data_IF_417927182883
#
_entry.id   IF_417927182883
#
_cell.length_a   1.000
_cell.length_b   1.000
_cell.length_c   1.000
_cell.angle_alpha   90.00
_cell.angle_beta   90.00
_cell.angle_gamma   90.00
#
_symmetry.space_group_name_H-M   'P 1'
#
loop_
_entity.id
_entity.type
_entity.pdbx_description
1 polymer ?
#
# COMPACT_ATOMS: atom_id res chain seq x y z
N UNK A 1 17.12 -54.84 -24.27
CA UNK A 1 16.10 -53.89 -24.86
C UNK A 1 16.88 -53.22 -26.04
N UNK A 2 15.99 -53.03 -27.26
CA UNK A 2 16.90 -52.50 -28.57
C UNK A 2 16.53 -50.94 -28.10
N UNK A 3 17.45 -50.35 -28.39
CA UNK A 3 17.52 -48.12 -28.59
C UNK A 3 15.98 -48.36 -29.27
N UNK A 4 15.59 -49.11 -30.31
CA UNK A 4 14.59 -48.44 -31.09
C UNK A 4 13.41 -48.89 -30.47
N UNK A 5 13.24 -49.56 -29.25
CA UNK A 5 11.77 -49.65 -28.33
C UNK A 5 11.79 -48.61 -27.46
N UNK A 6 12.80 -48.20 -26.92
CA UNK A 6 13.18 -47.04 -26.52
C UNK A 6 13.11 -45.49 -26.70
N UNK A 7 13.30 -45.32 -28.21
CA UNK A 7 12.88 -44.37 -29.36
C UNK A 7 11.34 -44.23 -29.35
N UNK A 8 10.88 -45.20 -29.69
CA UNK A 8 9.72 -45.46 -30.23
C UNK A 8 8.43 -45.01 -29.28
N UNK A 9 8.68 -45.61 -27.55
CA UNK A 9 7.97 -45.27 -26.40
C UNK A 9 8.23 -43.66 -25.90
N UNK A 10 9.78 -43.38 -26.13
CA UNK A 10 10.13 -41.47 -25.85
C UNK A 10 8.92 -40.60 -26.43
N UNK A 11 8.87 -41.22 -27.64
CA UNK A 11 8.03 -40.31 -28.99
C UNK A 11 6.48 -40.22 -28.84
N UNK A 12 6.04 -41.58 -28.12
CA UNK A 12 4.60 -41.81 -27.61
C UNK A 12 3.75 -40.80 -26.56
N UNK A 13 5.05 -41.05 -25.42
CA UNK A 13 5.13 -39.68 -23.92
C UNK A 13 5.01 -38.62 -24.82
N UNK A 14 5.85 -38.09 -25.75
CA UNK A 14 5.90 -36.66 -25.81
C UNK A 14 4.40 -36.36 -26.69
N UNK A 15 4.21 -37.13 -27.24
CA UNK A 15 2.63 -37.17 -28.38
C UNK A 15 1.76 -36.60 -27.71
N UNK A 16 1.79 -37.63 -26.25
CA UNK A 16 0.77 -38.08 -25.68
C UNK A 16 0.65 -36.25 -24.61
N UNK A 17 1.42 -36.13 -23.82
CA UNK A 17 1.71 -34.74 -23.10
C UNK A 17 1.46 -33.50 -23.98
N UNK A 18 2.04 -33.64 -25.39
CA UNK A 18 1.39 -32.36 -26.21
C UNK A 18 -0.07 -32.43 -26.79
N UNK A 19 -0.70 -33.06 -26.63
CA UNK A 19 -2.24 -33.41 -26.20
C UNK A 19 -2.67 -33.23 -25.49
N UNK A 20 -2.38 -33.21 -24.54
CA UNK A 20 -3.05 -32.86 -23.06
C UNK A 20 -2.75 -31.46 -22.66
N UNK A 21 -1.81 -31.00 -23.29
CA UNK A 21 -1.56 -29.56 -23.57
C UNK A 21 -2.56 -28.73 -24.00
N UNK A 22 -2.81 -29.50 -25.57
CA UNK A 22 -3.64 -28.54 -26.72
C UNK A 22 -4.69 -28.74 -26.02
N UNK A 23 -5.22 -29.44 -25.20
CA UNK A 23 -6.73 -29.88 -24.95
C UNK A 23 -6.42 -28.75 -23.38
N UNK A 24 -5.77 -28.56 -22.78
CA UNK A 24 -5.96 -27.61 -21.55
C UNK A 24 -5.67 -26.25 -21.83
N UNK A 25 -5.02 -25.71 -23.10
CA UNK A 25 -5.32 -24.59 -24.25
C UNK A 25 -6.02 -23.82 -24.61
N UNK A 26 -7.23 -25.19 -25.34
CA UNK A 26 -8.36 -24.93 -25.85
C UNK A 26 -8.80 -24.77 -24.53
N UNK A 27 -8.97 -25.40 -23.70
CA UNK A 27 -10.21 -25.30 -22.53
C UNK A 27 -10.02 -24.28 -21.88
N UNK A 28 -8.75 -23.34 -21.48
CA UNK A 28 -8.40 -22.11 -21.19
C UNK A 28 -9.05 -20.59 -22.33
N UNK A 29 -8.65 -21.25 -23.37
CA UNK A 29 -9.18 -20.52 -24.60
C UNK A 29 -10.57 -19.93 -24.41
N UNK A 30 -11.25 -20.78 -24.22
CA UNK A 30 -12.74 -21.19 -24.16
C UNK A 30 -13.09 -20.09 -22.94
N UNK A 31 -12.20 -20.69 -21.88
CA UNK A 31 -12.94 -20.03 -20.41
C UNK A 31 -12.50 -18.23 -20.37
N UNK A 32 -11.48 -18.00 -21.06
CA UNK A 32 -10.96 -16.91 -21.56
C UNK A 32 -12.75 -15.97 -21.94
N UNK A 33 -12.46 -16.58 -23.31
CA UNK A 33 -13.81 -16.13 -24.52
C UNK A 33 -15.29 -15.81 -23.40
N UNK A 34 -15.43 -17.23 -22.65
CA UNK A 34 -16.42 -16.74 -21.59
C UNK A 34 -16.91 -15.67 -20.75
N UNK A 35 -15.37 -15.88 -20.42
CA UNK A 35 -15.67 -14.16 -19.46
C UNK A 35 -15.61 -12.71 -19.84
N UNK A 36 -14.93 -12.74 -21.00
CA UNK A 36 -14.47 -11.61 -22.44
C UNK A 36 -16.06 -11.38 -22.47
N UNK A 37 -16.99 -12.27 -22.91
CA UNK A 37 -18.54 -12.36 -23.26
C UNK A 37 -19.84 -12.04 -21.81
N UNK A 38 -19.36 -12.25 -21.01
CA UNK A 38 -19.99 -12.58 -19.84
C UNK A 38 -19.57 -11.48 -18.57
N UNK A 39 -18.63 -10.71 -18.64
CA UNK A 39 -18.15 -9.72 -17.51
C UNK A 39 -18.92 -8.88 -17.97
N UNK A 40 -19.45 -8.23 -17.23
CA UNK A 40 -19.92 -7.04 -17.17
C UNK A 40 -19.16 -5.76 -16.16
N UNK A 41 -18.29 -6.46 -14.81
CA UNK A 41 -17.99 -5.19 -14.37
C UNK A 41 -16.17 -5.75 -14.29
N UNK A 42 -15.30 -4.81 -13.83
CA UNK A 42 -14.16 -4.81 -13.68
C UNK A 42 -13.69 -5.52 -12.36
N UNK A 43 -14.59 -5.23 -11.20
CA UNK A 43 -14.16 -5.78 -9.96
C UNK A 43 -14.00 -7.74 -10.03
N UNK A 44 -14.94 -7.98 -10.53
CA UNK A 44 -15.27 -9.80 -10.93
C UNK A 44 -13.50 -10.04 -11.35
N UNK A 45 -13.65 -9.32 -12.70
CA UNK A 45 -12.42 -9.71 -13.56
C UNK A 45 -10.88 -9.15 -12.53
N UNK A 46 -10.73 -8.34 -11.66
CA UNK A 46 -9.97 -8.60 -11.16
C UNK A 46 -9.95 -9.46 -9.52
N UNK A 47 -10.73 -10.23 -9.24
CA UNK A 47 -11.12 -11.02 -8.11
C UNK A 47 -10.58 -12.31 -9.03
N UNK A 48 -10.97 -12.66 -10.05
CA UNK A 48 -10.62 -13.80 -10.80
C UNK A 48 -9.26 -13.78 -11.20
N UNK A 49 -8.29 -12.99 -11.66
CA UNK A 49 -6.98 -12.26 -12.11
C UNK A 49 -6.51 -12.82 -10.32
N UNK A 50 -6.67 -12.12 -9.51
CA UNK A 50 -6.07 -12.17 -8.07
C UNK A 50 -6.26 -13.18 -8.06
N UNK A 51 -7.08 -14.52 -7.98
CA UNK A 51 -7.19 -15.90 -7.43
C UNK A 51 -6.53 -16.97 -8.22
N UNK A 52 -5.73 -15.89 -9.55
CA UNK A 52 -4.96 -17.12 -10.69
C UNK A 52 -3.52 -16.96 -10.10
N UNK A 53 -2.96 -15.86 -9.73
CA UNK A 53 -1.91 -15.44 -9.31
C UNK A 53 -1.20 -15.78 -7.64
N UNK A 54 -2.17 -15.74 -6.99
CA UNK A 54 -2.11 -16.09 -5.34
C UNK A 54 -1.65 -17.98 -5.51
N UNK A 55 -0.19 -17.74 -4.72
CA UNK A 55 0.42 -18.74 -4.51
C UNK A 55 -0.28 -20.11 -4.08
N UNK A 56 -1.61 -20.05 -3.20
CA UNK A 56 -2.44 -21.28 -2.89
C UNK A 56 -3.08 -21.52 -3.49
N UNK A 57 -3.03 -20.79 -4.76
CA UNK A 57 -4.58 -21.72 -5.64
C UNK A 57 -4.24 -22.94 -6.52
N UNK A 58 -4.65 -23.61 -6.57
CA UNK A 58 -4.58 -24.78 -7.67
C UNK A 58 -4.29 -24.29 -8.89
N UNK A 59 -4.44 -23.40 -9.26
CA UNK A 59 -4.54 -22.78 -10.74
C UNK A 59 -3.45 -21.73 -11.26
N UNK A 60 -2.31 -21.96 -9.96
CA UNK A 60 -1.51 -20.43 -10.52
C UNK A 60 -1.24 -20.54 -11.63
N UNK A 61 -1.33 -19.62 -12.52
CA UNK A 61 -1.05 -19.33 -13.76
C UNK A 61 -0.77 -18.07 -14.25
N UNK A 62 0.26 -17.53 -13.73
CA UNK A 62 0.50 -15.87 -14.19
C UNK A 62 0.25 -15.52 -15.51
N UNK A 63 0.69 -16.18 -16.36
CA UNK A 63 0.34 -15.65 -17.87
C UNK A 63 -1.16 -15.11 -17.89
N UNK A 64 -1.78 -16.39 -17.36
CA UNK A 64 -3.38 -16.43 -17.64
C UNK A 64 -4.09 -15.34 -16.97
N UNK A 65 -3.28 -14.73 -15.83
CA UNK A 65 -3.65 -14.19 -15.05
C UNK A 65 -3.07 -12.40 -15.13
N UNK A 66 -2.23 -12.42 -16.11
CA UNK A 66 -1.84 -11.02 -16.94
C UNK A 66 -3.00 -11.11 -17.96
N UNK A 67 -3.29 -11.74 -18.63
CA UNK A 67 -4.77 -11.91 -19.74
C UNK A 67 -6.13 -11.64 -18.99
N UNK A 68 -6.04 -11.97 -17.82
CA UNK A 68 -7.53 -11.39 -17.06
C UNK A 68 -7.17 -10.11 -16.52
N UNK A 69 -6.45 -9.35 -16.12
CA UNK A 69 -5.86 -8.43 -15.58
C UNK A 69 -5.76 -7.37 -17.04
N UNK A 70 -5.58 -7.97 -17.92
CA UNK A 70 -5.43 -7.06 -19.20
C UNK A 70 -6.77 -6.44 -19.42
N UNK A 71 -7.96 -7.71 -19.26
CA UNK A 71 -9.45 -7.52 -19.95
C UNK A 71 -10.20 -6.41 -18.57
N UNK A 72 -9.57 -6.58 -17.42
CA UNK A 72 -10.13 -5.49 -16.04
C UNK A 72 -9.27 -4.18 -16.94
N UNK A 73 -8.76 -3.91 -17.01
CA UNK A 73 -8.19 -2.72 -17.38
C UNK A 73 -8.66 -2.49 -19.12
N UNK A 74 -9.00 -3.66 -19.90
CA UNK A 74 -9.60 -2.87 -21.13
C UNK A 74 -11.43 -2.54 -20.81
N UNK A 75 -11.92 -3.37 -19.73
CA UNK A 75 -12.63 -2.79 -19.42
C UNK A 75 -13.28 -1.54 -18.63
N UNK A 76 -12.35 -1.07 -17.80
CA UNK A 76 -12.14 0.23 -16.63
C UNK A 76 -12.53 1.08 -17.62
N UNK A 77 -11.25 1.30 -19.03
CA UNK A 77 -11.01 2.62 -20.26
C UNK A 77 -12.67 2.38 -20.57
N UNK A 78 -13.37 1.47 -21.11
CA UNK A 78 -14.41 1.28 -21.60
C UNK A 78 -15.68 1.71 -21.37
N UNK A 79 -15.46 1.80 -19.78
CA UNK A 79 -17.20 2.00 -18.69
C UNK A 79 -17.03 3.30 -18.12
N UNK A 80 -15.24 3.69 -17.95
CA UNK A 80 -15.32 5.04 -17.02
C UNK A 80 -14.44 5.86 -18.22
N UNK A 81 -15.04 6.79 -19.18
CA UNK A 81 -14.37 7.47 -19.51
C UNK A 81 -14.20 8.96 -18.36
N UNK A 82 -14.45 8.64 -17.42
CA UNK A 82 -14.63 10.07 -16.66
C UNK A 82 -13.79 9.61 -15.05
N UNK A 83 -14.27 8.79 -13.96
CA UNK A 83 -13.73 8.62 -13.31
C UNK A 83 -13.56 7.32 -11.94
N UNK A 84 -14.88 6.20 -12.64
CA UNK A 84 -15.14 4.81 -11.90
C UNK A 84 -13.42 4.09 -12.05
N UNK A 85 -12.95 3.44 -11.04
CA UNK A 85 -12.35 2.73 -10.63
C UNK A 85 -10.69 2.96 -10.89
N UNK A 86 -10.49 4.07 -10.14
CA UNK A 86 -8.71 4.38 -9.57
C UNK A 86 -8.46 3.51 -8.70
N UNK A 87 -9.41 2.64 -8.01
CA UNK A 87 -8.56 1.82 -6.73
C UNK A 87 -8.29 0.54 -7.55
N UNK A 88 -8.87 -0.25 -8.60
CA UNK A 88 -8.80 -1.58 -9.55
C UNK A 88 -7.44 -1.43 -10.00
N UNK A 89 -7.24 0.23 -10.78
CA UNK A 89 -6.06 0.22 -11.24
C UNK A 89 -5.11 0.08 -10.80
N UNK A 90 -4.70 0.67 -10.01
CA UNK A 90 -4.04 1.04 -8.32
C UNK A 90 -4.01 -0.61 -7.93
N UNK A 91 -4.79 -1.11 -7.20
CA UNK A 91 -4.55 -2.62 -6.83
C UNK A 91 -4.10 -4.01 -7.93
N UNK A 92 -4.36 -3.75 -9.32
CA UNK A 92 -3.57 -4.29 -10.84
C UNK A 92 -2.49 -3.64 -10.54
N UNK A 93 -2.04 -2.88 -10.52
CA UNK A 93 -0.67 -2.51 -10.92
C UNK A 93 0.05 -2.45 -9.68
N UNK A 94 -0.17 -2.65 -8.58
CA UNK A 94 0.18 -3.68 -6.89
C UNK A 94 0.79 -4.76 -7.31
N UNK A 95 -0.14 -5.96 -8.05
CA UNK A 95 0.24 -6.93 -8.23
C UNK A 95 1.43 -7.10 -9.40
N UNK A 96 1.14 -6.28 -10.47
CA UNK A 96 2.38 -6.14 -11.36
C UNK A 96 3.53 -5.75 -10.73
N UNK A 97 3.63 -5.39 -9.57
CA UNK A 97 5.27 -4.97 -8.85
C UNK A 97 5.47 -6.70 -7.97
N UNK A 98 4.68 -7.20 -7.35
CA UNK A 98 4.43 -8.31 -6.33
C UNK A 98 4.92 -9.16 -7.21
N UNK A 99 6.91 -9.06 -6.56
CA UNK A 99 7.37 -10.60 -6.83
C UNK A 99 7.05 -12.08 -6.76
N UNK A 100 5.81 -11.77 -5.53
CA UNK A 100 5.01 -13.09 -5.11
C UNK A 100 3.79 -13.78 -6.43
N UNK A 101 3.31 -12.16 -6.90
CA UNK A 101 2.24 -12.52 -8.03
C UNK A 101 3.32 -12.24 -9.10
N UNK A 102 2.90 -11.36 -9.72
CA UNK A 102 3.50 -10.91 -11.16
C UNK A 102 4.52 -9.93 -11.04
N UNK A 103 5.47 -10.67 -11.34
CA UNK A 103 6.75 -9.45 -11.25
C UNK A 103 7.99 -9.93 -11.49
N UNK A 104 8.38 -10.35 -13.09
CA UNK A 104 8.88 -10.05 -13.95
C UNK A 104 9.05 -8.89 -14.16
N UNK A 105 10.11 -8.68 -14.90
CA UNK A 105 10.73 -7.51 -16.10
C UNK A 105 9.27 -6.89 -16.69
N UNK A 106 8.53 -7.75 -17.43
CA UNK A 106 7.72 -6.94 -17.81
C UNK A 106 6.43 -6.82 -17.51
N UNK A 107 6.09 -7.11 -16.20
CA UNK A 107 5.18 -6.57 -15.27
C UNK A 107 5.91 -5.40 -14.56
N UNK A 108 7.28 -4.88 -14.20
CA UNK A 108 7.48 -3.44 -13.99
C UNK A 108 6.84 -2.64 -15.12
N UNK A 109 7.18 -3.26 -16.23
CA UNK A 109 6.90 -2.36 -17.25
C UNK A 109 5.14 -1.66 -17.25
N UNK A 110 4.61 -3.15 -17.23
CA UNK A 110 3.05 -2.13 -17.59
C UNK A 110 2.58 -2.15 -16.26
N UNK A 111 3.09 -1.98 -14.82
CA UNK A 111 2.68 -1.43 -13.72
C UNK A 111 3.82 0.27 -14.10
N UNK A 112 4.52 0.37 -14.30
CA UNK A 112 4.77 2.01 -14.72
C UNK A 112 3.69 2.61 -15.78
N UNK A 113 3.59 1.35 -16.91
CA UNK A 113 2.69 2.31 -17.68
C UNK A 113 1.22 3.01 -17.20
N UNK A 114 0.48 1.44 -16.43
CA UNK A 114 -0.66 1.82 -15.77
C UNK A 114 -0.77 3.06 -14.90
N UNK A 115 0.86 3.25 -13.64
CA UNK A 115 1.24 4.59 -13.42
C UNK A 115 0.84 5.60 -14.02
N UNK A 116 1.16 5.88 -15.11
CA UNK A 116 1.52 7.11 -16.14
C UNK A 116 -0.11 7.24 -16.55
N UNK A 117 -0.54 6.34 -16.79
CA UNK A 117 -2.39 6.28 -17.21
C UNK A 117 -3.04 6.79 -16.12
N UNK A 118 -2.87 6.20 -14.77
CA UNK A 118 -3.36 7.15 -13.83
C UNK A 118 -3.08 8.40 -13.32
N UNK A 119 -2.00 8.66 -13.60
CA UNK A 119 -1.39 10.27 -13.29
C UNK A 119 -1.75 11.29 -14.37
N UNK A 120 -2.06 10.40 -15.85
CA UNK A 120 -3.16 11.18 -16.47
C UNK A 120 -4.67 11.08 -16.39
N UNK A 121 -4.73 10.25 -15.90
CA UNK A 121 -6.40 10.71 -15.91
C UNK A 121 -6.98 10.84 -14.75
N UNK A 122 -6.53 11.13 -13.62
CA UNK A 122 -6.72 11.39 -12.23
C UNK A 122 -5.85 12.40 -11.54
N UNK A 123 -4.66 13.53 -12.53
CA UNK A 123 -4.41 14.32 -12.17
C UNK A 123 -4.74 15.76 -11.72
N UNK A 124 -5.81 15.41 -11.81
CA UNK A 124 -6.78 16.76 -11.23
C UNK A 124 -8.20 16.45 -10.03
N UNK A 125 -7.92 14.84 -9.89
CA UNK A 125 -9.07 14.45 -9.16
C UNK A 125 -8.64 13.73 -8.59
N UNK A 126 -7.22 13.43 -7.85
CA UNK A 126 -6.99 12.53 -6.96
C UNK A 126 -6.95 13.24 -5.10
N UNK A 127 -7.38 12.45 -4.42
CA UNK A 127 -7.52 12.91 -3.09
C UNK A 127 -6.12 12.65 -2.59
N UNK A 128 -5.97 13.26 -1.34
CA UNK A 128 -4.26 12.54 -0.84
C UNK A 128 -4.47 11.03 -0.42
N UNK A 129 -5.43 10.90 -0.49
CA UNK A 129 -5.51 9.09 0.01
C UNK A 129 -5.07 8.63 -1.30
N UNK A 130 -5.61 8.96 -2.76
CA UNK A 130 -5.23 8.55 -3.68
C UNK A 130 -3.91 8.86 -4.05
N UNK A 131 -3.14 10.08 -3.64
CA UNK A 131 -1.88 10.12 -4.08
C UNK A 131 -0.94 9.36 -2.71
N UNK A 132 -1.49 8.78 -1.96
CA UNK A 132 -0.80 8.05 -0.74
C UNK A 132 -0.47 6.59 -1.36
N UNK A 133 -1.93 6.51 -1.62
CA UNK A 133 -1.75 4.77 -2.26
C UNK A 133 -0.94 4.57 -3.73
N UNK A 134 -0.65 5.12 -4.55
CA UNK A 134 -0.10 5.73 -5.63
C UNK A 134 1.66 5.90 -4.54
N UNK A 135 1.73 6.35 -4.00
CA UNK A 135 3.15 6.75 -3.56
C UNK A 135 3.51 5.44 -2.65
N UNK A 136 2.98 4.68 -1.52
CA UNK A 136 2.95 3.07 -1.53
C UNK A 136 3.07 2.27 -2.56
N UNK A 137 2.52 2.28 -3.63
CA UNK A 137 2.75 1.63 -4.58
C UNK A 137 4.20 1.47 -5.34
N UNK A 138 4.65 2.27 -6.01
CA UNK A 138 5.78 2.51 -6.23
C UNK A 138 6.75 2.44 -5.46
N UNK A 139 6.50 2.79 -4.45
CA UNK A 139 7.99 3.48 -2.93
C UNK A 139 9.02 2.43 -3.52
N UNK A 140 9.18 1.35 -3.76
CA UNK A 140 10.29 -0.29 -3.91
C UNK A 140 10.53 -0.40 -5.39
N UNK A 141 10.12 0.93 -6.13
CA UNK A 141 10.19 0.85 -7.63
C UNK A 141 11.28 2.06 -8.11
N UNK A 142 10.40 3.35 -7.54
CA UNK A 142 10.87 4.74 -7.97
C UNK A 142 10.62 5.46 -6.68
N UNK A 143 11.58 5.52 -5.60
CA UNK A 143 11.64 6.04 -4.65
C UNK A 143 11.41 8.00 -4.77
N UNK A 144 12.01 8.32 -5.85
CA UNK A 144 12.08 9.29 -6.29
C UNK A 144 10.58 9.85 -6.99
N UNK A 145 10.01 9.56 -7.67
CA UNK A 145 8.78 9.36 -8.04
C UNK A 145 7.38 9.21 -6.76
N UNK A 146 7.96 8.03 -5.53
CA UNK A 146 6.97 7.84 -4.71
C UNK A 146 7.20 8.97 -3.54
N UNK A 147 8.58 9.72 -3.63
CA UNK A 147 8.56 11.42 -2.79
C UNK A 147 8.13 12.40 -3.36
N UNK A 148 7.80 12.49 -4.55
CA UNK A 148 6.95 13.75 -5.37
C UNK A 148 5.20 13.51 -5.05
N UNK A 149 4.94 11.52 -5.27
CA UNK A 149 3.29 11.95 -4.89
C UNK A 149 3.17 11.76 -3.45
N UNK A 150 3.88 11.53 -2.77
CA UNK A 150 3.45 11.51 -1.54
C UNK A 150 4.07 13.26 -0.59
N UNK A 151 4.57 13.92 -1.86
CA UNK A 151 4.67 15.19 -1.45
C UNK A 151 3.30 15.95 -2.03
N UNK A 152 2.81 15.29 -2.93
CA UNK A 152 1.29 16.01 -3.35
C UNK A 152 0.46 15.54 -2.50
N UNK A 153 0.32 14.04 -1.74
CA UNK A 153 -0.54 13.69 -0.98
C UNK A 153 -0.52 14.73 0.16
N UNK A 154 0.50 15.18 0.87
CA UNK A 154 0.74 16.05 1.98
C UNK A 154 -0.51 17.53 1.23
N UNK A 155 0.23 17.87 -0.06
CA UNK A 155 -0.60 19.43 -0.25
C UNK A 155 -1.52 19.14 -0.59
N UNK A 156 -2.37 18.00 -1.28
CA UNK A 156 -3.97 17.52 -0.90
C UNK A 156 -4.46 17.36 -0.15
N UNK A 157 -4.20 17.02 0.98
CA UNK A 157 -4.85 16.43 2.35
C UNK A 157 -5.01 17.43 3.41
N UNK A 158 -5.92 17.49 3.64
CA UNK A 158 -6.70 18.46 4.79
C UNK A 158 -7.13 17.80 6.24
N UNK A 159 -7.70 15.95 6.20
CA UNK A 159 -7.68 15.32 6.95
C UNK A 159 -6.65 14.82 8.09
N UNK A 160 -6.77 15.32 9.72
CA UNK A 160 -4.96 15.19 10.08
C UNK A 160 -4.99 13.93 10.23
N UNK A 161 -5.70 12.89 10.24
CA UNK A 161 -5.55 11.45 10.49
C UNK A 161 -5.12 10.99 8.86
N UNK A 162 -5.31 11.05 7.66
CA UNK A 162 -5.11 10.81 6.74
C UNK A 162 -3.59 11.25 6.70
N UNK A 163 -3.06 12.67 6.70
CA UNK A 163 -1.42 12.93 6.87
C UNK A 163 -0.94 12.47 8.09
N UNK A 164 -1.69 11.93 9.22
CA UNK A 164 -0.66 11.22 10.27
C UNK A 164 -0.44 9.75 9.51
N UNK A 165 -1.30 9.17 8.47
CA UNK A 165 -1.06 7.71 8.45
C UNK A 165 0.08 7.99 6.52
N UNK A 166 0.08 9.28 6.21
CA UNK A 166 1.11 9.70 5.29
C UNK A 166 2.63 9.53 5.95
N UNK A 167 2.25 10.27 6.90
CA UNK A 167 3.77 10.66 8.23
C UNK A 167 4.16 9.03 8.56
N UNK A 168 2.87 8.15 8.76
CA UNK A 168 3.53 6.72 9.12
C UNK A 168 3.91 5.89 8.35
N UNK A 169 3.24 6.04 6.79
CA UNK A 169 4.01 5.33 6.09
C UNK A 169 5.24 6.09 4.90
N UNK A 170 5.75 7.21 4.97
CA UNK A 170 6.89 7.88 5.42
C UNK A 170 7.80 6.99 6.61
N UNK A 171 7.66 7.05 7.70
CA UNK A 171 8.06 6.60 9.00
C UNK A 171 8.83 4.84 8.72
N UNK A 172 8.01 4.33 8.19
CA UNK A 172 7.74 2.85 8.03
C UNK A 172 8.95 2.88 6.98
N UNK A 173 8.88 3.47 6.11
CA UNK A 173 9.96 3.08 4.91
C UNK A 173 11.44 3.53 5.55
N UNK A 174 11.84 4.50 6.35
CA UNK A 174 13.29 4.60 7.15
C UNK A 174 13.19 3.80 8.11
N UNK A 175 12.58 2.83 7.93
CA UNK A 175 13.53 1.20 8.58
C UNK A 175 14.79 0.96 8.52
N UNK A 176 16.27 0.84 9.65
CA UNK A 176 17.13 0.20 8.86
C UNK A 176 17.10 -0.93 8.83
N UNK A 177 16.87 -1.99 7.82
CA UNK A 177 17.28 -2.89 6.90
C UNK A 177 18.64 -3.49 8.02
N UNK A 178 18.96 -4.28 8.36
CA UNK A 178 19.54 -4.89 8.92
C UNK A 178 21.50 -4.98 9.02
N UNK A 179 22.22 -5.31 10.21
CA UNK A 179 23.25 -4.64 10.48
C UNK A 179 24.22 -5.38 9.18
N UNK A 180 23.75 -6.71 7.85
CA UNK A 180 24.93 -6.54 7.21
C UNK A 180 24.98 -6.03 5.85
N UNK A 181 24.60 -4.20 6.38
CA UNK A 181 24.76 -3.53 4.68
C UNK A 181 24.14 -3.82 3.96
N UNK A 182 23.43 -4.98 2.91
CA UNK A 182 22.79 -4.68 2.22
C UNK A 182 21.05 -4.03 2.44
N UNK A 183 21.16 -3.37 3.23
CA UNK A 183 19.63 -2.15 3.57
C UNK A 183 18.86 -1.66 2.31
N UNK A 184 18.86 -1.17 1.61
CA UNK A 184 17.95 -0.36 0.48
C UNK A 184 18.14 0.85 1.29
N UNK A 185 19.24 2.28 0.91
CA UNK A 185 19.35 3.41 1.26
C UNK A 185 18.34 4.39 1.07
N UNK A 186 18.03 4.81 2.20
CA UNK A 186 16.55 5.47 1.79
C UNK A 186 17.09 6.45 0.80
N UNK A 187 17.10 7.06 -0.58
CA UNK A 187 16.85 7.51 -1.38
C UNK A 187 17.05 8.79 -1.59
N UNK A 188 15.87 9.55 -0.66
CA UNK A 188 15.44 10.62 -0.48
C UNK A 188 15.44 11.00 1.02
N UNK A 189 15.00 12.34 1.18
CA UNK A 189 14.99 12.75 3.08
C UNK A 189 13.46 12.79 3.29
N UNK A 190 13.15 10.98 3.20
CA UNK A 190 11.65 10.74 3.24
C UNK A 190 11.21 11.41 5.03
N UNK A 191 12.15 12.02 5.83
CA UNK A 191 12.62 12.06 7.16
C UNK A 191 11.83 13.96 6.84
N UNK A 192 12.55 14.70 6.31
CA UNK A 192 11.54 15.75 6.04
C UNK A 192 10.55 15.94 5.35
N UNK A 193 9.94 14.75 4.87
CA UNK A 193 8.40 14.72 4.28
C UNK A 193 7.43 14.59 5.08
N UNK A 194 7.99 13.10 6.31
CA UNK A 194 7.63 12.52 6.99
C UNK A 194 7.11 13.91 8.25
N UNK A 195 8.34 14.68 8.37
CA UNK A 195 8.28 15.67 9.44
C UNK A 195 7.01 16.78 9.11
N UNK A 196 7.18 17.07 7.48
CA UNK A 196 6.26 18.10 7.16
C UNK A 196 4.92 17.56 6.92
N UNK A 197 4.62 16.13 6.75
CA UNK A 197 2.90 15.41 7.17
C UNK A 197 2.77 16.05 8.59
N UNK A 198 3.60 15.48 9.51
CA UNK A 198 2.97 15.26 11.23
C UNK A 198 2.84 16.96 11.35
N UNK A 199 3.73 17.99 10.77
CA UNK A 199 3.41 19.27 11.28
C UNK A 199 2.22 19.52 10.44
N UNK A 200 1.75 19.31 9.37
CA UNK A 200 0.52 19.60 8.66
C UNK A 200 -0.87 19.15 9.21
N UNK A 201 -0.63 17.62 10.06
CA UNK A 201 -1.43 16.70 10.73
C UNK A 201 -1.49 17.94 12.03
N UNK A 202 -1.02 18.44 12.57
CA UNK A 202 -0.95 19.11 14.12
C UNK A 202 -1.29 20.66 13.66
N UNK A 203 -1.47 21.06 12.44
CA UNK A 203 -1.79 22.50 12.39
C UNK A 203 -3.64 22.37 11.90
N UNK A 204 -3.27 20.58 12.32
CA UNK A 204 -5.39 20.33 11.82
C UNK A 204 -5.78 19.99 12.73
N UNK A 205 -5.26 19.53 13.86
CA UNK A 205 -5.57 18.80 14.81
C UNK A 205 -6.55 20.19 15.32
N UNK A 206 -7.82 19.11 16.04
CA UNK A 206 -8.93 20.70 16.66
C UNK A 206 -9.13 20.04 18.11
N UNK A 207 -8.86 19.01 18.31
CA UNK A 207 -9.80 18.19 19.88
C UNK A 207 -8.64 17.58 20.24
N UNK A 208 -8.72 17.22 21.61
CA UNK A 208 -7.84 16.60 22.80
C UNK A 208 -7.47 14.84 21.67
N UNK A 209 -8.35 14.21 20.99
CA UNK A 209 -8.44 12.92 20.54
C UNK A 209 -6.88 13.09 19.67
N UNK A 210 -7.29 14.00 18.74
CA UNK A 210 -6.88 14.03 17.65
C UNK A 210 -5.30 14.47 18.28
N UNK A 211 -4.63 15.35 19.00
CA UNK A 211 -3.63 15.26 19.33
C UNK A 211 -3.20 14.17 19.68
N UNK A 212 -3.72 13.54 21.17
CA UNK A 212 -3.03 12.22 21.09
C UNK A 212 -2.75 11.48 20.62
N UNK A 213 -3.45 11.01 19.53
CA UNK A 213 -3.41 10.37 18.31
C UNK A 213 -1.72 10.60 17.09
N UNK A 214 -1.92 12.20 17.18
CA UNK A 214 -0.76 12.54 16.57
C UNK A 214 0.55 12.29 17.08
N UNK A 215 0.35 12.64 19.01
CA UNK A 215 1.56 12.25 19.76
C UNK A 215 1.79 11.10 19.76
N UNK A 216 0.96 10.21 19.55
CA UNK A 216 1.43 8.36 19.70
C UNK A 216 1.96 7.91 18.55
N UNK A 217 1.31 8.72 16.85
CA UNK A 217 2.32 8.10 15.90
C UNK A 217 3.39 8.72 15.55
N UNK A 218 3.86 10.20 16.01
CA UNK A 218 5.52 10.80 16.09
C UNK A 218 6.01 9.75 16.97
N UNK A 219 5.59 9.34 18.44
CA UNK A 219 6.21 8.91 19.30
C UNK A 219 6.76 7.60 18.74
N UNK A 220 6.04 6.87 18.28
CA UNK A 220 5.90 5.49 17.61
C UNK A 220 7.17 5.06 16.89
N UNK A 221 7.94 5.92 16.11
CA UNK A 221 8.73 5.83 15.55
C UNK A 221 10.15 5.82 16.26
N UNK A 222 10.20 5.95 16.84
CA UNK A 222 11.48 5.22 18.16
C UNK A 222 12.78 6.18 17.95
N UNK A 223 12.90 7.31 17.18
CA UNK A 223 13.91 8.15 17.68
C UNK A 223 14.08 9.33 18.21
N UNK A 224 15.16 9.22 18.90
CA UNK A 224 14.96 10.27 20.36
C UNK A 224 14.46 11.59 20.35
N UNK A 225 14.62 12.38 18.74
CA UNK A 225 14.11 13.71 18.42
C UNK A 225 12.56 13.35 18.40
N UNK A 226 11.70 12.08 17.87
CA UNK A 226 10.40 12.54 17.97
C UNK A 226 9.94 11.94 18.85
N UNK A 227 10.62 11.46 19.78
CA UNK A 227 9.92 11.48 21.47
C UNK A 227 9.93 12.91 22.24
N UNK A 228 10.88 13.57 21.88
CA UNK A 228 10.72 15.01 22.56
C UNK A 228 9.76 15.91 21.90
N UNK A 229 9.25 16.00 20.61
CA UNK A 229 8.46 15.88 19.63
C UNK A 229 6.62 15.46 20.47
N UNK A 230 6.94 14.26 20.41
CA UNK A 230 5.70 13.89 21.44
C UNK A 230 4.92 14.13 22.28
N UNK A 231 6.34 14.42 23.28
CA UNK A 231 6.12 15.46 24.73
C UNK A 231 5.59 16.53 24.20
N UNK A 232 6.14 17.31 23.59
CA UNK A 232 4.97 18.85 23.16
C UNK A 232 3.83 18.41 22.54
N UNK A 233 3.22 17.32 22.08
CA UNK A 233 2.46 17.66 21.23
C UNK A 233 0.79 16.97 22.38
N UNK A 234 1.66 16.40 23.15
CA UNK A 234 0.66 15.89 24.60
C UNK A 234 0.77 17.01 25.55
N UNK A 235 1.88 17.98 25.47
CA UNK A 235 1.37 19.42 26.34
C UNK A 235 0.26 19.62 25.56
N UNK A 236 0.30 19.98 24.72
CA UNK A 236 -0.97 20.76 23.98
C UNK A 236 -1.98 20.37 23.95
N UNK A 237 -2.22 19.19 23.95
CA UNK A 237 -3.79 18.09 24.44
C UNK A 237 -4.13 18.22 25.24
N UNK A 238 -2.96 18.22 26.79
CA UNK A 238 -3.77 18.50 28.10
C UNK A 238 -3.82 19.98 28.16
N UNK A 239 -3.20 20.66 27.82
CA UNK A 239 -4.14 22.63 27.50
C UNK A 239 -5.34 22.55 26.90
N UNK A 240 -5.77 22.14 25.84
CA UNK A 240 -6.94 21.73 25.22
C UNK A 240 -7.77 21.22 26.33
N UNK A 241 -7.73 19.55 26.64
CA UNK A 241 -8.02 19.54 28.04
C UNK A 241 -8.93 19.70 29.13
N UNK A 242 -8.08 20.75 29.91
CA UNK A 242 -8.00 21.67 30.86
C UNK A 242 -8.84 22.82 30.25
N UNK A 243 -8.95 23.02 29.45
CA UNK A 243 -9.88 23.96 29.41
C UNK A 243 -11.17 23.49 29.09
N UNK A 244 -11.32 22.66 28.30
CA UNK A 244 -12.14 21.89 28.05
C UNK A 244 -13.07 21.23 29.45
N UNK A 245 -12.51 21.19 30.39
CA UNK A 245 -12.73 20.86 31.34
C UNK A 245 -12.80 19.05 31.27
N UNK A 246 -11.88 18.47 30.37
CA UNK A 246 -12.41 17.08 29.87
C UNK A 246 -11.43 16.30 30.99
N UNK A 247 -12.11 15.80 31.95
CA UNK A 247 -11.75 14.67 32.87
C UNK A 247 -11.21 13.10 31.92
N UNK A 248 -11.90 12.90 30.95
CA UNK A 248 -11.45 11.60 30.15
C UNK A 248 -10.69 12.06 29.25
N UNK A 249 -10.28 13.30 28.43
CA UNK A 249 -9.11 13.49 28.12
C UNK A 249 -7.93 13.34 28.49
N UNK A 250 -8.05 14.05 29.94
CA UNK A 250 -6.88 14.00 30.64
C UNK A 250 -6.29 12.53 31.26
N UNK A 251 -7.20 11.68 31.40
CA UNK A 251 -7.12 10.46 31.59
C UNK A 251 -7.02 9.23 30.43
N UNK A 252 -7.24 9.57 29.45
CA UNK A 252 -7.13 9.32 28.22
C UNK A 252 -5.20 9.50 27.55
N UNK A 253 -4.62 11.05 27.98
CA UNK A 253 -3.40 11.21 27.64
C UNK A 253 -2.86 10.84 28.94
N UNK A 254 -2.90 10.49 30.12
CA UNK A 254 -2.28 10.01 31.32
C UNK A 254 -2.27 8.27 30.83
N UNK A 255 -2.70 7.45 30.46
CA UNK A 255 -3.03 6.09 29.98
C UNK A 255 -1.82 5.88 29.36
N UNK A 256 -1.77 7.18 27.72
CA UNK A 256 -0.90 6.61 26.63
C UNK A 256 0.57 6.65 27.24
N UNK A 257 0.96 7.82 28.21
CA UNK A 257 1.99 8.26 28.48
C UNK A 257 2.64 7.32 29.41
N UNK A 258 2.03 6.62 29.82
CA UNK A 258 2.37 5.25 30.96
C UNK A 258 2.35 4.39 30.04
N UNK A 259 1.89 4.34 29.23
CA UNK A 259 1.71 3.05 28.30
C UNK A 259 3.85 2.66 27.75
N UNK A 260 3.61 1.33 28.40
CA UNK A 260 5.35 0.84 27.63
C UNK A 260 6.09 0.94 26.26
N UNK A 261 4.95 1.14 25.27
CA UNK A 261 5.17 1.64 23.80
C UNK A 261 5.86 2.73 23.71
N UNK A 262 5.09 3.87 24.64
CA UNK A 262 5.48 5.20 24.63
C UNK A 262 6.85 6.13 25.74
N UNK A 263 7.20 4.71 26.13
CA UNK A 263 8.13 5.03 27.17
C UNK A 263 8.44 4.75 28.76
N UNK A 264 7.18 4.49 28.58
CA UNK A 264 6.52 4.24 30.45
C UNK A 264 6.75 5.11 31.56
N UNK A 265 6.50 6.74 31.07
CA UNK A 265 6.78 7.97 32.01
C UNK A 265 5.25 7.88 32.79
N UNK A 266 5.80 6.85 34.54
CA UNK A 266 4.67 6.45 34.75
C UNK A 266 4.46 8.01 35.89
N UNK A 267 5.55 8.27 36.08
CA UNK A 267 5.74 9.74 36.79
C UNK A 267 5.02 10.81 36.19
N UNK A 268 4.86 10.98 35.11
CA UNK A 268 4.33 12.17 34.53
C UNK A 268 3.11 11.79 33.91
N UNK A 269 2.72 10.68 33.92
CA UNK A 269 1.08 9.89 34.13
C UNK A 269 0.76 10.36 35.14
N UNK A 270 1.09 10.12 36.49
CA UNK A 270 0.93 10.34 37.87
C UNK A 270 0.11 12.03 38.14
N UNK A 271 1.27 12.87 37.56
CA UNK A 271 1.35 14.42 37.46
C UNK A 271 0.09 14.86 36.28
N UNK A 272 0.24 14.19 35.38
CA UNK A 272 -1.20 14.39 34.68
C UNK A 272 -2.88 13.89 34.97
N UNK A 273 -3.25 12.98 36.26
CA UNK A 273 -3.81 12.05 36.84
C UNK A 273 -4.15 13.27 37.86
N UNK A 274 -3.15 13.84 38.69
CA UNK A 274 -3.60 15.16 39.41
C UNK A 274 -4.00 16.16 39.18
N UNK A 275 -4.47 16.26 37.46
CA UNK A 275 -4.88 17.70 37.30
C UNK A 275 -6.48 17.51 37.21
N UNK A 276 -7.32 15.60 37.27
CA UNK A 276 -8.48 16.18 37.47
C UNK A 276 -9.13 16.30 38.37
#
# INVERSE_FOLDING_TARGET
MSWDKLSNESNKIDKKQVLEERKKEKEKNKILQDIKESSTDAESLYSIAEGLCYRNSDFLDKDWAREVFQLCEELIHKQYEEHGELYVLLDIAKIYLDQNYLGEKDDLNRAEVLYKKIDTLYKDDLSGEGYLKMANAVYNIDSERAADLYNQAIKSEENPYLLMSIGDSLGKAIRPTKEDGTGIYLAYDDRALMKKAYKKAFDRCSNVDSYVLLATSVGFKNTGDNRNWAKDIYKVAIEIALKEKSKEGLEQIAEYVSDFRWGNDSDWADEIRAML
#
